data_IF_037307283117
#
_entry.id   IF_037307283117
#
_cell.length_a   1.000
_cell.length_b   1.000
_cell.length_c   1.000
_cell.angle_alpha   90.00
_cell.angle_beta   90.00
_cell.angle_gamma   90.00
#
_symmetry.space_group_name_H-M   'P 1'
#
loop_
_entity.id
_entity.type
_entity.pdbx_description
1 polymer ?
#
# COMPACT_ATOMS: atom_id res chain seq x y z
N UNK A 1 16.78 -10.58 -29.13
CA UNK A 1 16.92 -11.53 -28.13
C UNK A 1 16.30 -12.61 -27.73
N UNK A 2 16.02 -13.54 -28.40
CA UNK A 2 15.22 -14.74 -28.07
C UNK A 2 15.31 -15.65 -27.10
N UNK A 3 14.96 -15.52 -26.14
CA UNK A 3 15.50 -16.82 -24.24
C UNK A 3 14.28 -17.52 -24.44
N UNK A 4 14.58 -18.72 -25.05
CA UNK A 4 14.03 -19.60 -25.01
C UNK A 4 12.85 -19.86 -23.59
N UNK A 5 11.98 -20.75 -24.11
CA UNK A 5 10.51 -20.81 -22.70
C UNK A 5 11.57 -21.54 -21.49
N UNK A 6 12.24 -22.62 -21.67
CA UNK A 6 12.47 -23.23 -20.76
C UNK A 6 13.68 -22.43 -20.08
N UNK A 7 14.50 -21.36 -20.37
CA UNK A 7 15.38 -20.78 -19.55
C UNK A 7 14.64 -19.87 -18.75
N UNK A 8 13.12 -19.46 -19.65
CA UNK A 8 12.42 -18.52 -18.76
C UNK A 8 11.61 -19.39 -17.38
N UNK A 9 11.37 -20.19 -17.65
CA UNK A 9 10.87 -21.05 -16.19
C UNK A 9 11.94 -21.04 -15.11
N UNK A 10 13.33 -21.54 -15.63
CA UNK A 10 14.04 -21.47 -14.73
C UNK A 10 14.14 -20.28 -14.40
N UNK A 11 14.90 -19.37 -15.04
CA UNK A 11 15.08 -17.96 -14.51
C UNK A 11 13.59 -17.12 -13.51
N UNK A 12 12.36 -17.74 -13.63
CA UNK A 12 11.23 -17.36 -13.25
C UNK A 12 11.65 -18.00 -11.25
N UNK A 13 12.26 -19.05 -11.36
CA UNK A 13 12.53 -19.27 -9.63
C UNK A 13 13.24 -18.84 -9.12
N UNK A 14 14.28 -18.08 -10.18
CA UNK A 14 15.73 -17.46 -9.30
C UNK A 14 15.06 -16.05 -8.88
N UNK A 15 13.95 -15.20 -9.67
CA UNK A 15 13.47 -14.20 -9.36
C UNK A 15 12.90 -14.36 -8.01
N UNK A 16 12.08 -15.89 -7.74
CA UNK A 16 10.75 -16.02 -6.73
C UNK A 16 11.05 -16.22 -5.42
N UNK A 17 12.71 -16.79 -5.67
CA UNK A 17 13.10 -16.98 -4.45
C UNK A 17 14.37 -16.01 -3.86
N UNK A 18 13.95 -14.85 -3.98
CA UNK A 18 14.86 -13.63 -3.65
C UNK A 18 14.57 -13.12 -2.41
N UNK A 19 15.94 -13.43 -1.56
CA UNK A 19 14.98 -13.51 -0.13
C UNK A 19 14.43 -12.01 0.83
N UNK A 20 15.00 -10.90 -0.52
CA UNK A 20 14.69 -9.58 0.12
C UNK A 20 13.18 -9.05 -0.71
N UNK A 21 12.86 -9.74 -1.76
CA UNK A 21 11.36 -9.88 -2.52
C UNK A 21 9.99 -9.94 -1.84
N UNK A 22 9.36 -8.46 -1.46
CA UNK A 22 8.28 -9.24 -1.02
C UNK A 22 7.27 -8.65 -1.57
N UNK A 23 5.93 -9.52 -2.10
CA UNK A 23 4.98 -9.37 -2.61
C UNK A 23 3.84 -8.23 -2.09
N UNK A 24 3.26 -7.37 -2.23
CA UNK A 24 2.32 -6.24 -1.45
C UNK A 24 1.05 -7.03 -1.98
N UNK A 25 0.17 -7.48 -0.83
CA UNK A 25 -0.98 -7.47 -0.69
C UNK A 25 -2.20 -7.25 0.41
N UNK A 26 -3.06 -6.76 -0.19
CA UNK A 26 -4.35 -6.32 0.95
C UNK A 26 -4.52 -7.23 2.23
N UNK A 27 -4.72 -6.51 3.85
CA UNK A 27 -5.12 -7.62 4.29
C UNK A 27 -6.90 -7.76 4.46
N UNK A 28 -7.35 -6.48 3.72
CA UNK A 28 -8.91 -6.58 3.45
C UNK A 28 -9.35 -7.79 2.75
N UNK A 29 -8.41 -7.72 1.68
CA UNK A 29 -9.02 -8.81 0.68
C UNK A 29 -8.39 -10.21 0.90
N UNK A 30 -7.65 -10.00 1.81
CA UNK A 30 -7.70 -11.45 2.84
C UNK A 30 -8.51 -11.89 3.82
N UNK A 31 -8.81 -10.63 4.41
CA UNK A 31 -9.40 -11.00 5.40
C UNK A 31 -11.44 -11.20 4.93
N UNK A 32 -11.70 -10.61 3.51
CA UNK A 32 -13.19 -10.80 2.69
C UNK A 32 -13.13 -11.96 1.83
N UNK A 33 -11.93 -13.36 1.96
CA UNK A 33 -12.10 -14.59 1.75
C UNK A 33 -11.19 -14.41 -0.07
N UNK A 34 -10.50 -12.82 -0.53
CA UNK A 34 -9.33 -12.88 -1.09
C UNK A 34 -10.19 -13.97 -2.52
N UNK A 35 -11.29 -13.53 -2.97
CA UNK A 35 -11.97 -13.42 -4.23
C UNK A 35 -11.56 -12.78 -5.11
N UNK A 36 -11.07 -13.20 -6.12
CA UNK A 36 -10.50 -12.78 -7.38
C UNK A 36 -10.96 -11.58 -8.34
N UNK A 37 -12.16 -11.20 -8.40
CA UNK A 37 -12.88 -10.10 -8.65
C UNK A 37 -12.13 -9.23 -8.27
N UNK A 38 -11.97 -9.18 -6.90
CA UNK A 38 -11.72 -7.94 -5.99
C UNK A 38 -10.46 -7.69 -5.85
N UNK A 39 -9.47 -7.90 -6.89
CA UNK A 39 -8.12 -7.87 -6.53
C UNK A 39 -7.90 -7.28 -8.23
N UNK A 40 -6.46 -6.31 -8.44
CA UNK A 40 -6.14 -6.29 -9.87
C UNK A 40 -5.25 -7.04 -9.94
N UNK A 41 -4.31 -8.37 -9.20
CA UNK A 41 -3.28 -9.11 -9.52
C UNK A 41 -3.87 -9.67 -10.52
N UNK A 42 -3.10 -10.84 -10.96
CA UNK A 42 -2.55 -11.37 -11.96
C UNK A 42 -2.35 -12.79 -10.88
N UNK A 43 -3.70 -13.76 -10.41
CA UNK A 43 -4.02 -14.71 -9.81
C UNK A 43 -3.16 -15.96 -9.69
N UNK A 44 -2.29 -15.96 -11.15
CA UNK A 44 -1.57 -17.42 -11.42
C UNK A 44 -0.26 -17.12 -11.79
N UNK A 45 -0.05 -15.41 -11.13
CA UNK A 45 1.50 -15.32 -10.33
C UNK A 45 1.82 -15.68 -9.26
N UNK A 46 0.60 -15.99 -8.22
CA UNK A 46 0.42 -15.75 -6.12
C UNK A 46 1.41 -17.37 -5.91
N UNK A 47 0.85 -18.16 -6.44
CA UNK A 47 1.78 -19.36 -6.55
C UNK A 47 2.96 -19.49 -6.32
N UNK A 48 3.86 -18.73 -7.19
CA UNK A 48 5.13 -18.45 -7.15
C UNK A 48 5.85 -17.97 -5.75
N UNK A 49 5.10 -16.92 -5.35
CA UNK A 49 5.47 -16.21 -4.19
C UNK A 49 6.12 -16.72 -2.87
N UNK A 50 6.80 -16.43 -2.48
CA UNK A 50 7.34 -16.76 -1.35
C UNK A 50 7.57 -15.70 -0.07
N UNK A 51 7.60 -14.68 0.11
CA UNK A 51 7.70 -13.46 0.40
C UNK A 51 6.40 -13.13 0.80
N UNK A 52 5.31 -12.53 1.28
CA UNK A 52 4.36 -11.72 1.48
C UNK A 52 4.51 -10.07 2.06
N UNK A 53 4.61 -9.02 1.52
CA UNK A 53 3.81 -8.37 2.55
C UNK A 53 2.62 -7.86 2.57
N UNK A 54 1.78 -8.21 3.68
CA UNK A 54 0.49 -7.60 3.86
C UNK A 54 0.06 -6.51 4.27
N UNK A 55 -0.27 -5.69 4.00
CA UNK A 55 -0.70 -3.60 3.64
C UNK A 55 -1.84 -4.24 4.59
N UNK A 56 -1.44 -4.31 6.17
CA UNK A 56 -2.61 -4.01 7.43
C UNK A 56 -3.03 -2.18 7.04
N UNK A 57 -4.29 -2.18 6.37
CA UNK A 57 -4.91 -1.10 6.77
C UNK A 57 -5.63 -0.57 7.92
N UNK A 58 -5.70 1.14 8.21
CA UNK A 58 -6.80 1.44 9.17
C UNK A 58 -7.78 1.01 9.46
N UNK A 59 -8.44 0.72 10.77
CA UNK A 59 -9.42 -0.25 10.88
C UNK A 59 -9.76 -1.60 10.64
N UNK A 60 -8.62 -2.27 10.29
CA UNK A 60 -8.19 -3.55 9.67
C UNK A 60 -8.71 -4.03 11.09
N UNK A 61 -7.92 -4.10 12.80
CA UNK A 61 -8.16 -4.26 13.62
C UNK A 61 -9.75 -4.56 14.21
N UNK A 62 -10.57 -3.36 13.77
CA UNK A 62 -11.90 -3.48 14.10
C UNK A 62 -12.44 -4.59 13.29
N UNK A 63 -12.06 -4.80 11.96
CA UNK A 63 -12.04 -6.18 11.19
C UNK A 63 -12.34 -7.01 12.20
N UNK A 64 -11.05 -7.52 12.82
CA UNK A 64 -10.79 -8.64 12.98
C UNK A 64 -11.03 -8.58 14.95
N UNK A 65 -11.16 -7.72 15.85
CA UNK A 65 -11.22 -7.71 16.76
C UNK A 65 -11.87 -5.83 17.09
N UNK A 66 -12.97 -6.18 17.08
CA UNK A 66 -14.19 -4.91 17.16
C UNK A 66 -13.89 -4.64 18.87
N UNK A 67 -14.25 -3.48 19.30
CA UNK A 67 -14.75 -2.99 20.64
C UNK A 67 -15.99 -2.63 20.38
N UNK A 68 -16.72 -3.39 21.46
CA UNK A 68 -18.09 -3.02 22.05
C UNK A 68 -17.93 -3.01 23.65
N UNK A 69 -18.48 -1.71 23.69
CA UNK A 69 -18.63 -1.15 25.34
C UNK A 69 -17.66 -1.30 26.45
N UNK A 70 -15.84 -1.19 25.33
CA UNK A 70 -14.86 -1.64 26.00
C UNK A 70 -14.51 -2.74 26.14
N UNK A 71 -15.14 -4.28 25.21
CA UNK A 71 -15.04 -5.45 25.46
C UNK A 71 -14.78 -5.77 24.15
N UNK A 72 -13.33 -6.63 23.92
CA UNK A 72 -12.92 -6.93 22.54
C UNK A 72 -13.61 -8.12 22.33
N UNK A 73 -14.59 -8.14 20.92
CA UNK A 73 -14.80 -9.11 20.42
C UNK A 73 -13.65 -9.73 18.98
N UNK A 74 -13.50 -10.95 19.56
CA UNK A 74 -12.52 -11.74 18.86
C UNK A 74 -13.29 -12.27 17.42
N UNK A 75 -13.49 -11.87 16.51
CA UNK A 75 -13.79 -12.42 15.57
C UNK A 75 -13.28 -13.58 14.47
N UNK A 76 -13.47 -14.97 15.44
CA UNK A 76 -12.56 -15.59 14.91
C UNK A 76 -12.34 -16.32 13.06
N UNK A 77 -13.82 -16.07 12.66
CA UNK A 77 -14.65 -16.45 11.13
C UNK A 77 -13.37 -15.22 10.06
N UNK A 78 -13.07 -14.37 10.54
CA UNK A 78 -11.97 -13.25 10.15
C UNK A 78 -10.75 -13.47 9.73
N UNK A 79 -10.14 -14.05 11.03
CA UNK A 79 -8.93 -14.62 11.20
C UNK A 79 -9.04 -15.70 10.24
N UNK A 80 -9.51 -16.54 10.39
CA UNK A 80 -9.51 -17.84 9.72
C UNK A 80 -9.85 -17.65 8.69
N UNK A 81 -10.75 -16.84 7.62
CA UNK A 81 -10.64 -16.27 6.46
C UNK A 81 -9.23 -15.63 6.16
N UNK A 82 -8.78 -15.06 7.03
CA UNK A 82 -7.48 -14.06 6.13
C UNK A 82 -6.31 -15.54 6.02
N UNK A 83 -6.00 -16.75 6.85
CA UNK A 83 -5.06 -17.89 6.54
C UNK A 83 -5.63 -18.78 5.78
N UNK A 84 -6.80 -18.94 5.41
CA UNK A 84 -7.20 -19.70 3.99
C UNK A 84 -6.97 -19.21 3.18
N UNK A 85 -7.61 -17.86 3.22
CA UNK A 85 -6.95 -17.22 1.93
C UNK A 85 -5.55 -17.11 1.36
N UNK A 86 -5.02 -16.37 2.43
CA UNK A 86 -3.43 -16.69 2.14
C UNK A 86 -3.15 -17.74 1.35
N UNK A 87 -3.14 -18.94 2.38
CA UNK A 87 -2.57 -20.33 1.93
C UNK A 87 -3.59 -21.00 0.79
N UNK A 88 -4.46 -20.49 0.07
CA UNK A 88 -5.08 -21.01 -0.92
C UNK A 88 -4.18 -19.74 -2.40
N UNK A 89 -4.21 -18.86 -1.81
CA UNK A 89 -3.33 -18.33 -3.44
C UNK A 89 -2.20 -18.19 -2.93
N UNK A 90 -1.40 -18.18 -2.11
CA UNK A 90 0.00 -18.48 -2.03
C UNK A 90 0.41 -19.73 -1.21
N UNK A 91 0.41 -20.74 -2.18
CA UNK A 91 0.46 -22.21 -1.32
C UNK A 91 2.37 -22.51 -1.53
N UNK A 92 2.80 -21.65 -1.28
CA UNK A 92 4.69 -21.63 -1.54
C UNK A 92 4.84 -20.11 -0.34
N UNK A 93 4.18 -19.84 0.49
CA UNK A 93 4.70 -18.89 1.06
C UNK A 93 5.07 -19.27 2.13
N UNK A 94 6.05 -18.22 2.72
CA UNK A 94 7.62 -19.04 3.67
C UNK A 94 7.39 -17.84 5.00
N UNK A 95 7.12 -16.70 4.79
CA UNK A 95 7.40 -15.32 5.35
C UNK A 95 6.68 -14.55 5.02
N UNK A 96 5.76 -14.06 6.19
CA UNK A 96 5.12 -12.80 5.73
C UNK A 96 5.08 -11.99 6.85
N UNK A 97 5.56 -10.49 6.43
CA UNK A 97 5.71 -9.45 6.86
C UNK A 97 4.12 -8.20 7.30
N UNK A 98 3.41 -8.70 8.08
CA UNK A 98 2.36 -7.66 8.54
C UNK A 98 2.63 -6.39 8.33
N UNK A 99 2.18 -5.35 7.90
CA UNK A 99 3.01 -3.70 7.24
C UNK A 99 1.79 -3.20 8.11
N UNK A 100 1.55 -2.37 9.35
CA UNK A 100 1.42 -1.64 9.76
C UNK A 100 1.76 -0.04 10.11
N UNK A 101 1.15 0.98 8.86
CA UNK A 101 1.79 2.19 9.11
C UNK A 101 1.55 3.54 10.00
N UNK A 102 0.45 2.76 10.63
CA UNK A 102 -0.05 4.02 11.94
C UNK A 102 0.49 3.78 12.95
N UNK A 103 0.05 4.53 13.99
CA UNK A 103 -0.21 4.29 15.56
C UNK A 103 -1.58 3.69 16.10
N UNK A 104 -1.31 2.41 16.24
CA UNK A 104 -2.46 2.09 17.71
C UNK A 104 -2.47 2.62 18.72
N UNK A 105 -3.29 2.75 19.08
CA UNK A 105 -3.84 3.41 20.87
C UNK A 105 -3.59 2.52 21.95
N UNK A 106 -2.35 2.28 22.83
CA UNK A 106 -2.14 1.20 23.49
C UNK A 106 -3.59 0.74 24.42
N UNK A 107 -4.11 -0.83 23.91
CA UNK A 107 -5.08 -1.28 24.66
C UNK A 107 -5.01 -1.28 26.05
N UNK A 108 -6.23 -0.82 26.84
CA UNK A 108 -5.62 -0.92 28.59
C UNK A 108 -4.49 -1.33 29.31
N UNK A 109 -3.86 -0.95 29.95
CA UNK A 109 -2.50 -1.15 30.74
C UNK A 109 -1.34 -2.84 29.48
N UNK A 110 -1.46 -2.84 28.24
CA UNK A 110 -1.46 -3.36 27.86
C UNK A 110 0.63 -3.13 27.46
N UNK A 111 1.31 -3.51 27.80
CA UNK A 111 2.66 -3.64 27.70
C UNK A 111 3.51 -4.46 26.58
N UNK A 112 2.82 -5.01 25.94
CA UNK A 112 3.55 -5.65 24.79
C UNK A 112 3.32 -4.58 23.50
N UNK A 113 4.66 -4.45 23.06
CA UNK A 113 4.62 -3.94 21.38
C UNK A 113 3.78 -4.09 20.42
N UNK A 114 3.07 -4.90 20.30
CA UNK A 114 2.71 -5.40 18.93
C UNK A 114 0.59 -5.31 19.17
N UNK A 115 0.18 -4.27 18.95
CA UNK A 115 -1.18 -4.41 18.75
C UNK A 115 -1.49 -5.74 18.76
N UNK A 116 -2.42 -5.84 19.81
CA UNK A 116 -3.59 -7.63 19.64
C UNK A 116 -3.98 -7.87 19.35
N UNK A 117 -4.87 -7.21 18.14
CA UNK A 117 -5.43 -7.57 16.67
C UNK A 117 -3.88 -8.37 15.86
N UNK A 118 -2.77 -7.82 15.57
CA UNK A 118 -2.00 -8.29 15.24
C UNK A 118 -1.50 -9.57 16.00
N UNK A 119 -1.50 -9.41 17.13
CA UNK A 119 -0.58 -10.66 18.02
C UNK A 119 -1.65 -11.99 17.85
N UNK A 120 -3.06 -11.90 18.16
CA UNK A 120 -4.34 -12.92 17.88
C UNK A 120 -4.39 -13.30 16.41
N UNK A 121 -3.87 -12.29 15.22
CA UNK A 121 -3.73 -12.50 13.79
C UNK A 121 -2.40 -13.66 13.79
N UNK A 122 -0.95 -12.95 14.12
CA UNK A 122 0.13 -13.69 13.57
C UNK A 122 0.02 -14.99 14.33
N UNK A 123 -1.00 -15.45 15.83
CA UNK A 123 -0.51 -16.26 16.56
C UNK A 123 -1.70 -17.92 16.05
N UNK A 124 -2.64 -17.38 14.95
CA UNK A 124 -3.37 -17.97 14.34
C UNK A 124 -2.44 -18.84 12.87
N UNK A 125 -1.45 -18.31 12.84
CA UNK A 125 -0.78 -19.07 11.32
C UNK A 125 -0.27 -20.55 11.21
N UNK A 126 0.01 -20.90 10.56
CA UNK A 126 0.57 -22.37 10.27
C UNK A 126 2.06 -22.10 10.93
N UNK A 127 2.60 -23.45 11.48
CA UNK A 127 3.54 -23.52 11.97
C UNK A 127 4.99 -23.09 11.19
N UNK A 128 4.58 -23.40 9.57
CA UNK A 128 5.86 -23.85 8.45
C UNK A 128 5.71 -22.05 8.10
N UNK A 129 5.15 -20.66 8.32
CA UNK A 129 4.95 -19.77 7.94
C UNK A 129 5.26 -18.43 9.08
N UNK A 130 6.53 -18.25 8.94
CA UNK A 130 7.28 -16.66 9.19
C UNK A 130 6.41 -16.13 9.77
N UNK A 131 6.23 -15.70 10.68
CA UNK A 131 5.14 -14.26 10.62
C UNK A 131 5.85 -12.81 11.45
N UNK A 132 5.93 -12.10 10.96
CA UNK A 132 6.52 -10.68 11.38
C UNK A 132 5.41 -9.19 11.81
N UNK A 133 5.51 -9.14 12.70
CA UNK A 133 5.13 -7.44 12.52
C UNK A 133 5.49 -6.28 12.37
N UNK A 134 5.62 -5.77 11.61
CA UNK A 134 6.13 -4.14 11.17
C UNK A 134 5.73 -2.72 11.62
N UNK A 135 5.54 -2.11 12.28
CA UNK A 135 4.73 -1.49 13.02
C UNK A 135 5.00 -0.59 12.99
N UNK A 136 4.35 0.72 13.54
CA UNK A 136 4.71 2.27 13.52
C UNK A 136 4.83 2.25 14.88
N UNK A 137 5.25 2.97 16.07
CA UNK A 137 5.92 2.60 17.39
C UNK A 137 6.10 4.23 18.07
N UNK A 138 6.02 4.95 19.27
CA UNK A 138 6.13 5.92 19.80
C UNK A 138 7.22 5.91 20.24
N UNK A 139 8.26 6.84 19.81
CA UNK A 139 9.42 6.64 20.42
C UNK A 139 9.59 7.24 22.36
N UNK A 140 9.76 5.83 22.90
CA UNK A 140 10.07 6.41 24.27
C UNK A 140 11.48 7.41 24.88
N UNK A 141 11.14 8.31 24.92
CA UNK A 141 11.91 9.28 25.55
C UNK A 141 11.48 10.83 25.77
N UNK A 142 12.47 11.50 26.35
CA UNK A 142 11.87 12.83 27.01
C UNK A 142 11.31 13.74 25.71
N UNK A 143 10.03 14.45 25.71
CA UNK A 143 9.59 15.23 24.51
C UNK A 143 10.92 16.07 24.35
N UNK A 144 12.05 16.55 23.34
CA UNK A 144 12.68 16.68 22.84
C UNK A 144 11.73 19.17 22.93
N UNK A 145 12.67 19.30 23.60
CA UNK A 145 11.77 20.19 24.04
C UNK A 145 11.59 21.40 22.79
N UNK A 146 10.70 21.11 22.10
CA UNK A 146 10.18 21.60 21.17
C UNK A 146 9.14 22.78 21.14
N UNK A 147 9.54 24.00 21.00
CA UNK A 147 8.68 25.08 21.47
C UNK A 147 7.36 25.08 21.77
N UNK A 148 6.81 25.55 22.90
CA UNK A 148 5.53 25.56 23.07
C UNK A 148 4.30 25.55 21.91
N UNK A 149 4.89 26.37 20.55
CA UNK A 149 3.42 26.75 19.65
C UNK A 149 2.23 25.72 19.27
N UNK A 150 2.85 24.77 18.75
CA UNK A 150 2.20 23.68 18.10
C UNK A 150 1.87 22.30 18.71
N UNK A 151 1.13 21.48 18.80
CA UNK A 151 0.93 20.30 19.48
C UNK A 151 1.58 18.88 18.48
N UNK A 152 2.56 18.94 18.68
CA UNK A 152 3.54 18.58 17.49
C UNK A 152 3.40 16.44 17.68
N UNK A 153 2.38 16.00 16.51
CA UNK A 153 2.54 14.35 16.98
C UNK A 153 3.85 13.84 17.74
N UNK A 154 4.09 13.26 18.32
CA UNK A 154 4.87 12.11 19.17
C UNK A 154 5.92 11.62 17.85
N UNK A 155 7.08 11.96 18.13
CA UNK A 155 8.48 11.41 17.45
C UNK A 155 7.95 9.57 17.44
N UNK A 156 7.87 9.50 16.15
CA UNK A 156 7.16 7.54 15.59
C UNK A 156 8.64 7.14 15.31
N UNK A 157 8.58 5.69 15.09
CA UNK A 157 9.62 4.82 14.47
C UNK A 157 9.02 3.78 14.46
N UNK A 158 9.44 2.96 13.19
CA UNK A 158 9.35 1.70 13.04
C UNK A 158 10.01 0.14 13.04
N UNK A 159 9.50 -0.18 14.17
CA UNK A 159 10.22 -1.41 14.04
C UNK A 159 9.45 -3.06 13.85
N UNK A 160 10.85 -3.60 13.54
CA UNK A 160 10.19 -5.02 12.93
C UNK A 160 10.33 -6.03 14.13
N UNK A 161 8.86 -7.10 14.36
CA UNK A 161 8.56 -7.58 15.50
C UNK A 161 8.66 -8.66 15.44
N UNK A 162 9.33 -9.99 15.85
CA UNK A 162 8.66 -11.53 15.93
C UNK A 162 8.41 -12.04 17.15
N UNK A 163 7.25 -13.08 16.83
CA UNK A 163 6.72 -13.70 17.86
C UNK A 163 8.00 -15.12 17.97
N UNK A 164 8.26 -15.12 19.13
CA UNK A 164 8.84 -16.68 19.67
C UNK A 164 7.61 -17.62 20.15
N UNK A 165 8.29 -18.85 20.03
CA UNK A 165 7.48 -19.92 20.67
C UNK A 165 6.43 -19.77 21.60
N UNK A 166 6.97 -18.98 22.42
CA UNK A 166 6.66 -18.93 23.82
C UNK A 166 5.52 -17.67 23.84
N UNK A 167 5.32 -16.84 22.80
CA UNK A 167 4.43 -15.95 22.07
C UNK A 167 4.33 -14.52 22.97
N UNK A 168 5.93 -14.60 22.97
CA UNK A 168 6.95 -13.41 23.35
C UNK A 168 7.24 -12.48 22.18
N UNK A 169 6.88 -11.38 21.84
CA UNK A 169 7.61 -10.41 21.04
C UNK A 169 8.88 -9.69 20.90
N UNK A 170 9.66 -9.78 20.07
CA UNK A 170 11.06 -9.32 20.73
C UNK A 170 11.28 -8.69 19.21
N UNK A 171 11.32 -7.32 19.35
CA UNK A 171 12.29 -6.13 17.95
C UNK A 171 13.59 -7.25 17.45
N UNK A 172 12.92 -7.50 16.37
CA UNK A 172 14.31 -7.99 15.56
C UNK A 172 15.29 -7.01 15.25
N UNK A 173 16.51 -7.52 14.95
CA UNK A 173 17.83 -7.14 15.14
C UNK A 173 18.08 -6.73 13.52
N UNK A 174 17.07 -6.76 12.85
CA UNK A 174 17.47 -6.90 11.55
C UNK A 174 17.32 -5.34 10.90
N UNK A 175 18.26 -4.34 10.06
CA UNK A 175 17.54 -3.47 9.71
C UNK A 175 16.83 -4.14 8.04
N UNK A 176 15.51 -3.16 7.56
CA UNK A 176 14.46 -3.49 7.07
C UNK A 176 14.95 -3.65 5.60
N UNK A 177 15.59 -5.02 5.15
CA UNK A 177 16.14 -5.69 3.73
C UNK A 177 15.46 -5.35 2.75
N UNK A 178 14.22 -5.74 2.83
CA UNK A 178 13.43 -6.03 1.78
C UNK A 178 12.99 -5.10 0.75
N UNK A 179 12.82 -5.39 -0.25
CA UNK A 179 11.81 -4.51 -1.52
C UNK A 179 10.88 -4.68 -1.28
N UNK A 180 9.33 -3.77 -1.41
CA UNK A 180 8.45 -4.41 -1.56
C UNK A 180 7.95 -4.04 -3.00
N UNK A 181 7.28 -5.31 -3.21
CA UNK A 181 6.97 -5.12 -5.06
C UNK A 181 5.53 -5.51 -5.14
N UNK A 182 5.08 -4.80 -6.48
CA UNK A 182 3.58 -4.46 -6.66
C UNK A 182 3.40 -6.25 -7.24
N UNK A 183 3.07 -7.09 -7.14
CA UNK A 183 1.96 -8.11 -8.37
C UNK A 183 1.95 -7.71 -9.28
N UNK A 184 2.06 -8.23 -10.26
CA UNK A 184 2.06 -7.71 -12.08
C UNK A 184 0.61 -7.55 -11.55
N UNK A 185 -0.29 -6.79 -12.66
CA UNK A 185 -1.64 -7.19 -13.03
C UNK A 185 -2.37 -7.73 -13.86
N UNK A 186 -3.28 -8.04 -13.58
CA UNK A 186 -4.13 -8.97 -14.29
C UNK A 186 -4.52 -8.10 -15.63
N UNK A 187 -4.80 -8.90 -16.76
CA UNK A 187 -5.45 -8.86 -18.43
C UNK A 187 -6.58 -8.65 -17.60
N UNK A 188 -7.12 -6.57 -18.00
CA UNK A 188 -8.62 -6.04 -17.90
C UNK A 188 -9.48 -6.09 -19.09
N UNK A 189 -10.23 -6.98 -19.44
CA UNK A 189 -11.42 -7.19 -20.60
C UNK A 189 -12.46 -7.03 -20.67
N UNK A 190 -13.55 -6.29 -21.13
CA UNK A 190 -14.64 -6.05 -21.06
C UNK A 190 -15.17 -4.90 -20.08
N UNK A 191 -16.08 -4.67 -20.15
CA UNK A 191 -16.80 -3.83 -19.20
C UNK A 191 -16.19 -3.40 -18.24
N UNK A 192 -16.58 -4.22 -17.49
CA UNK A 192 -15.90 -5.00 -15.89
C UNK A 192 -14.61 -4.17 -15.91
N UNK A 193 -13.98 -5.19 -16.46
CA UNK A 193 -12.21 -5.17 -16.49
C UNK A 193 -11.96 -3.66 -17.04
N UNK A 194 -12.91 -3.01 -18.19
CA UNK A 194 -12.21 -1.34 -18.35
C UNK A 194 -12.54 -0.57 -17.26
N UNK A 195 -13.30 -0.56 -16.25
CA UNK A 195 -13.40 0.53 -14.88
C UNK A 195 -12.84 0.01 -13.96
N UNK A 196 -12.18 -1.30 -13.52
CA UNK A 196 -10.62 -2.20 -12.82
C UNK A 196 -9.92 -1.76 -13.15
N UNK A 197 -9.56 -1.57 -14.62
CA UNK A 197 -8.22 -0.89 -14.90
C UNK A 197 -7.84 0.53 -14.46
N UNK A 198 -9.12 1.13 -14.85
CA UNK A 198 -8.62 2.24 -14.58
C UNK A 198 -8.39 2.75 -12.99
N UNK A 199 -9.25 1.98 -11.81
CA UNK A 199 -8.95 1.91 -10.61
C UNK A 199 -7.46 1.75 -10.46
N UNK A 200 -7.00 0.56 -11.36
CA UNK A 200 -5.85 -0.11 -10.83
C UNK A 200 -4.64 1.16 -11.73
N UNK A 201 -4.92 1.71 -12.72
CA UNK A 201 -4.37 2.75 -13.09
C UNK A 201 -4.03 4.58 -12.14
N UNK A 202 -4.89 4.67 -11.51
CA UNK A 202 -5.46 5.88 -10.86
C UNK A 202 -4.60 5.48 -9.26
N UNK A 203 -4.87 3.89 -8.82
CA UNK A 203 -3.91 3.81 -7.70
C UNK A 203 -2.58 3.63 -7.90
N UNK A 204 -1.99 3.25 -9.08
CA UNK A 204 -0.48 3.76 -9.34
C UNK A 204 0.26 4.60 -9.67
N UNK A 205 -0.93 5.88 -10.37
CA UNK A 205 -0.63 7.25 -10.28
C UNK A 205 -0.11 7.70 -9.01
N UNK A 206 -0.94 7.65 -8.26
CA UNK A 206 -1.25 8.33 -6.50
C UNK A 206 0.07 7.65 -5.85
N UNK A 207 0.05 6.24 -5.90
CA UNK A 207 1.61 5.50 -5.82
C UNK A 207 2.63 6.24 -6.06
N UNK A 208 2.67 6.61 -7.26
CA UNK A 208 3.91 7.26 -7.93
C UNK A 208 4.00 8.57 -7.99
N UNK A 209 3.01 9.22 -7.21
CA UNK A 209 2.94 10.65 -6.92
C UNK A 209 3.49 10.68 -5.61
N UNK A 210 2.69 9.86 -4.46
CA UNK A 210 3.65 9.97 -3.21
C UNK A 210 4.92 9.23 -2.94
N UNK A 211 5.90 8.67 -3.95
CA UNK A 211 6.80 8.57 -4.03
C UNK A 211 7.62 9.58 -4.56
N UNK A 212 7.18 10.58 -5.45
CA UNK A 212 8.35 11.60 -5.52
C UNK A 212 8.92 12.37 -4.53
N UNK A 213 8.19 12.62 -3.45
CA UNK A 213 8.78 12.62 -2.05
C UNK A 213 10.03 12.13 -1.67
N UNK A 214 9.82 10.88 -0.74
CA UNK A 214 11.07 10.40 -0.70
C UNK A 214 12.30 10.22 -1.52
N UNK A 215 11.89 10.16 -3.05
CA UNK A 215 12.46 10.48 -3.96
C UNK A 215 13.70 11.69 -4.40
N UNK A 216 13.19 12.79 -4.00
CA UNK A 216 13.28 13.90 -3.80
C UNK A 216 14.44 14.16 -2.64
N UNK A 217 13.68 13.89 -1.60
CA UNK A 217 14.99 13.89 -0.03
C UNK A 217 16.52 13.26 -0.74
N UNK A 218 16.10 12.12 -1.47
CA UNK A 218 17.09 11.04 -1.56
C UNK A 218 18.26 11.59 -2.69
N UNK A 219 17.13 12.22 -3.60
CA UNK A 219 17.99 12.72 -4.51
C UNK A 219 18.89 14.01 -4.13
N UNK A 220 18.51 15.02 -3.33
CA UNK A 220 19.06 15.77 -2.88
C UNK A 220 20.34 15.56 -2.34
N UNK A 221 20.02 14.37 -0.79
CA UNK A 221 21.11 13.83 -0.45
C UNK A 221 22.25 13.17 -0.80
N UNK A 222 21.48 12.61 -1.84
CA UNK A 222 23.07 12.04 -2.74
C UNK A 222 23.52 13.07 -4.27
N UNK A 223 23.05 14.35 -3.54
CA UNK A 223 23.66 14.97 -4.97
C UNK A 223 24.87 15.52 -4.27
N UNK A 224 24.85 15.84 -2.33
CA UNK A 224 26.34 16.59 -1.76
C UNK A 224 26.80 15.64 -1.16
N UNK A 225 26.50 14.25 -0.77
CA UNK A 225 27.03 13.18 -0.75
C UNK A 225 27.14 12.09 -1.24
N UNK A 226 26.78 11.51 -2.47
CA UNK A 226 27.03 10.59 -2.99
C UNK A 226 28.28 10.81 -3.94
N UNK A 227 28.49 9.51 -4.24
CA UNK A 227 29.75 9.22 -5.45
C UNK A 227 30.82 9.63 -5.08
N UNK A 228 31.40 9.81 -3.70
CA UNK A 228 32.34 10.45 -3.08
C UNK A 228 32.75 12.03 -3.09
N UNK A 229 31.32 12.60 -2.96
CA UNK A 229 31.01 13.75 -2.85
C UNK A 229 30.99 14.13 -1.18
N UNK A 230 31.28 15.06 -0.74
CA UNK A 230 31.24 15.48 0.84
C UNK A 230 30.95 16.85 0.51
N UNK A 231 29.96 17.55 0.65
CA UNK A 231 29.40 18.82 0.29
C UNK A 231 28.53 19.18 1.25
N UNK A 232 29.16 19.37 2.67
CA UNK A 232 27.74 20.00 4.03
C UNK A 232 27.32 20.69 3.19
N UNK A 233 25.96 21.19 3.57
CA UNK A 233 24.73 22.31 3.54
C UNK A 233 24.07 22.26 3.76
N UNK A 234 23.16 23.61 3.95
CA UNK A 234 21.95 24.09 5.36
C UNK A 234 20.81 23.79 4.34
N UNK A 235 19.75 23.05 5.17
CA UNK A 235 18.22 23.59 4.34
C UNK A 235 18.05 24.22 3.33
N UNK A 236 17.19 23.81 3.02
CA UNK A 236 17.32 24.63 1.90
C UNK A 236 15.69 25.42 2.20
N UNK A 237 14.92 24.75 3.24
CA UNK A 237 13.64 26.11 3.37
C UNK A 237 14.07 27.18 3.91
N UNK A 238 13.78 27.71 3.89
CA UNK A 238 14.08 29.44 4.12
C UNK A 238 13.73 29.96 6.11
N UNK A 239 12.74 28.83 6.39
CA UNK A 239 12.56 28.86 7.86
C UNK A 239 13.17 27.54 8.47
N UNK A 240 14.09 27.51 7.99
CA UNK A 240 14.87 26.27 8.95
C UNK A 240 16.69 26.35 8.83
N UNK A 241 17.09 26.61 10.01
CA UNK A 241 18.71 26.74 9.84
C UNK A 241 19.32 25.61 10.51
N UNK A 242 19.05 23.96 9.88
CA UNK A 242 19.69 22.86 10.38
C UNK A 242 20.72 22.67 9.37
N UNK A 243 22.08 22.36 9.41
CA UNK A 243 23.16 22.09 9.13
C UNK A 243 23.52 20.80 8.54
N UNK A 244 23.58 20.08 7.68
CA UNK A 244 24.27 18.56 7.44
C UNK A 244 25.85 18.53 7.16
N UNK A 245 26.28 17.59 7.84
CA UNK A 245 27.99 17.57 7.27
C UNK A 245 28.22 15.73 6.90
N UNK A 246 26.87 14.84 7.21
CA UNK A 246 27.29 13.59 6.48
C UNK A 246 26.01 13.23 5.92
N UNK A 247 26.51 12.32 4.75
CA UNK A 247 25.13 11.42 3.97
C UNK A 247 24.00 11.08 5.37
N UNK A 248 22.83 11.46 4.69
CA UNK A 248 22.15 10.43 5.67
C UNK A 248 21.24 11.37 6.56
N UNK A 249 21.75 12.76 7.03
CA UNK A 249 21.52 13.73 8.20
C UNK A 249 20.32 14.61 7.54
N UNK A 250 20.47 14.80 5.95
CA UNK A 250 19.18 15.40 5.80
C UNK A 250 18.24 14.73 5.44
N UNK A 251 18.58 13.50 4.87
CA UNK A 251 16.90 12.23 4.78
C UNK A 251 16.37 12.20 5.73
N UNK A 252 17.02 12.24 6.86
CA UNK A 252 15.97 12.12 8.57
C UNK A 252 15.41 13.44 8.88
N UNK A 253 16.34 14.51 9.11
CA UNK A 253 16.35 15.90 8.97
C UNK A 253 14.59 16.02 8.04
N UNK A 254 15.07 15.80 7.00
CA UNK A 254 13.24 16.07 5.98
C UNK A 254 12.17 15.04 6.39
N UNK A 255 12.23 13.95 6.78
CA UNK A 255 11.36 13.10 6.82
C UNK A 255 10.29 13.76 8.64
N UNK A 256 11.61 14.33 9.31
CA UNK A 256 11.05 14.54 10.79
C UNK A 256 10.49 15.72 10.68
N UNK A 257 10.92 17.16 9.66
CA UNK A 257 10.48 18.56 10.07
C UNK A 257 10.10 18.99 8.77
N UNK A 258 10.15 18.16 7.46
CA UNK A 258 9.20 18.65 6.45
C UNK A 258 8.43 17.66 5.74
N UNK A 259 8.17 16.77 5.99
CA UNK A 259 7.18 16.12 5.23
C UNK A 259 5.76 17.27 5.24
N UNK A 260 5.19 17.92 6.11
CA UNK A 260 4.35 18.85 5.41
C UNK A 260 4.70 19.49 4.13
N UNK A 261 5.55 20.15 4.24
CA UNK A 261 5.98 21.22 3.07
C UNK A 261 5.78 20.17 1.48
N UNK A 262 5.85 18.80 1.68
CA UNK A 262 5.86 18.19 0.39
C UNK A 262 4.25 18.87 -0.05
N UNK A 263 3.20 19.12 0.50
CA UNK A 263 1.50 19.54 0.00
C UNK A 263 2.00 21.04 -0.72
N UNK A 264 3.27 21.66 -0.41
CA UNK A 264 3.22 23.22 -1.24
C UNK A 264 3.50 22.71 -2.80
N UNK A 265 3.13 24.32 -3.35
CA UNK A 265 2.95 24.28 -4.75
C UNK A 265 4.18 24.54 -5.17
N UNK A 266 5.16 24.67 -4.19
CA UNK A 266 6.49 24.78 -4.66
C UNK A 266 7.70 23.51 -4.27
N UNK A 267 7.03 22.14 -4.12
CA UNK A 267 8.04 21.39 -3.24
C UNK A 267 9.36 20.89 -4.01
N UNK A 268 9.54 21.41 -4.98
CA UNK A 268 10.70 21.18 -5.89
C UNK A 268 11.82 22.11 -5.72
N UNK A 269 11.16 23.17 -5.25
CA UNK A 269 12.05 24.78 -5.22
C UNK A 269 13.73 24.27 -4.37
N UNK A 270 13.77 23.22 -3.62
CA UNK A 270 15.17 22.86 -2.92
C UNK A 270 15.92 22.39 -3.81
N UNK A 271 15.54 21.59 -4.95
CA UNK A 271 16.44 20.83 -5.65
C UNK A 271 17.15 21.75 -6.54
N UNK A 272 18.53 21.25 -7.07
CA UNK A 272 19.24 21.52 -8.23
C UNK A 272 18.45 21.47 -9.35
N UNK A 273 18.85 23.03 -10.12
CA UNK A 273 18.12 23.06 -11.06
C UNK A 273 17.85 21.63 -11.95
N UNK A 274 18.97 20.80 -12.20
CA UNK A 274 19.05 19.67 -13.07
C UNK A 274 17.98 18.15 -12.61
N UNK A 275 18.37 18.75 -11.24
CA UNK A 275 17.23 17.18 -10.45
C UNK A 275 15.42 17.76 -10.79
N UNK A 276 15.81 19.23 -10.62
CA UNK A 276 14.10 19.91 -10.68
C UNK A 276 13.84 20.02 -11.85
N UNK A 277 13.97 19.88 -12.60
CA UNK A 277 13.75 19.92 -14.12
C UNK A 277 13.15 18.13 -14.04
N UNK A 278 13.98 17.38 -13.68
CA UNK A 278 13.47 15.91 -14.23
C UNK A 278 12.15 15.39 -13.21
N UNK A 279 12.29 16.36 -12.12
CA UNK A 279 11.00 16.05 -10.89
C UNK A 279 9.40 17.01 -11.22
N UNK A 280 10.06 17.85 -11.88
CA UNK A 280 8.75 18.75 -12.38
C UNK A 280 8.39 18.18 -13.80
N UNK A 281 9.26 18.03 -14.68
CA UNK A 281 8.84 16.78 -15.65
C UNK A 281 7.94 15.54 -15.55
N UNK A 282 8.29 14.80 -14.59
CA UNK A 282 7.49 14.09 -13.82
C UNK A 282 6.52 13.69 -13.48
N UNK A 283 6.01 14.92 -12.24
CA UNK A 283 5.15 15.47 -11.80
C UNK A 283 4.29 16.11 -12.93
N UNK A 284 4.31 16.91 -13.89
CA UNK A 284 3.87 16.93 -14.80
C UNK A 284 2.80 15.38 -15.92
N UNK A 285 3.44 14.84 -16.00
CA UNK A 285 3.47 13.35 -16.45
C UNK A 285 2.77 12.36 -15.78
N UNK A 286 2.72 12.36 -14.12
CA UNK A 286 1.39 12.45 -13.37
C UNK A 286 0.12 13.27 -13.61
N UNK A 287 0.14 13.95 -13.22
CA UNK A 287 -0.88 14.93 -13.36
C UNK A 287 -1.86 14.84 -14.73
N UNK A 288 -0.79 14.62 -15.82
CA UNK A 288 -1.43 14.43 -16.89
C UNK A 288 -2.05 12.93 -17.09
N UNK A 289 -1.48 12.28 -16.39
CA UNK A 289 -2.27 10.78 -16.27
C UNK A 289 -3.51 10.61 -15.89
N UNK A 290 -3.17 11.54 -14.15
CA UNK A 290 -4.32 11.71 -13.59
C UNK A 290 -6.08 12.47 -14.21
N UNK A 291 -5.07 13.68 -15.07
CA UNK A 291 -6.25 14.13 -15.81
C UNK A 291 -6.78 13.39 -16.51
N UNK A 292 -6.30 12.18 -17.14
CA UNK A 292 -6.64 11.39 -18.26
C UNK A 292 -8.01 10.17 -18.03
N UNK A 293 -7.05 9.86 -16.85
CA UNK A 293 -8.15 8.76 -16.14
C UNK A 293 -9.12 9.22 -15.28
N UNK A 294 -9.21 10.94 -14.96
CA UNK A 294 -10.61 11.41 -14.49
C UNK A 294 -11.65 12.09 -15.49
N UNK A 295 -10.50 11.96 -17.04
CA UNK A 295 -11.98 12.51 -18.01
C UNK A 295 -12.35 11.41 -18.22
N UNK A 296 -11.95 9.99 -18.56
CA UNK A 296 -12.50 8.72 -18.89
C UNK A 296 -13.23 8.65 -17.74
N UNK A 297 -13.25 8.59 -16.47
CA UNK A 297 -14.29 8.31 -15.65
C UNK A 297 -15.46 8.91 -15.78
N UNK A 298 -14.98 10.30 -16.24
CA UNK A 298 -16.16 11.36 -16.62
C UNK A 298 -17.29 11.14 -17.90
N UNK A 299 -16.77 10.59 -18.45
CA UNK A 299 -17.03 10.12 -19.68
C UNK A 299 -17.92 9.37 -19.67
N UNK A 300 -17.71 8.19 -18.66
CA UNK A 300 -18.37 6.94 -18.28
C UNK A 300 -19.30 7.21 -17.54
N UNK A 301 -19.47 8.34 -16.70
CA UNK A 301 -20.41 8.56 -15.86
C UNK A 301 -21.41 10.00 -16.42
N UNK A 302 -20.77 10.35 -17.37
CA UNK A 302 -22.45 10.95 -18.19
C UNK A 302 -22.57 9.83 -19.46
N UNK A 303 -22.25 9.02 -19.75
CA UNK A 303 -22.66 7.82 -20.80
C UNK A 303 -23.78 6.72 -19.60
N UNK A 304 -23.48 6.87 -18.33
CA UNK A 304 -24.22 6.67 -17.39
C UNK A 304 -25.53 7.32 -16.50
N UNK A 305 -25.44 8.71 -16.96
CA UNK A 305 -26.64 9.48 -16.50
C UNK A 305 -27.12 9.98 -17.78
N UNK A 306 -27.25 9.89 -19.03
CA UNK A 306 -28.32 10.39 -20.00
C UNK A 306 -29.43 9.39 -19.92
N UNK A 307 -29.70 9.66 -18.53
CA UNK A 307 -31.21 8.73 -17.60
C UNK A 307 -31.92 8.00 -18.71
N UNK A 308 -31.71 6.53 -18.51
CA UNK A 308 -32.31 5.17 -19.55
C UNK A 308 -32.54 5.51 -20.75
N UNK A 309 -30.92 6.24 -21.14
CA UNK A 309 -30.42 6.00 -22.51
C UNK A 309 -30.44 4.60 -22.94
N UNK A 310 -29.82 4.74 -24.32
CA UNK A 310 -29.75 3.09 -25.09
C UNK A 310 -28.23 2.92 -24.23
N UNK A 311 -27.26 4.18 -24.32
CA UNK A 311 -26.03 3.79 -23.59
C UNK A 311 -25.96 3.07 -22.13
N UNK A 312 -27.03 3.67 -21.33
CA UNK A 312 -27.16 3.37 -19.86
C UNK A 312 -27.83 1.75 -19.83
N UNK A 313 -28.50 1.48 -20.34
CA UNK A 313 -29.11 -0.61 -20.73
C UNK A 313 -27.94 -0.89 -21.61
N UNK A 314 -27.39 -0.46 -22.27
CA UNK A 314 -26.18 -1.33 -22.90
C UNK A 314 -25.11 -1.69 -21.98
N UNK A 315 -24.88 -0.51 -20.84
CA UNK A 315 -23.66 -0.77 -19.85
C UNK A 315 -23.98 -1.46 -19.08
N UNK A 316 -24.96 -1.39 -18.63
CA UNK A 316 -26.01 -2.03 -17.66
C UNK A 316 -26.18 -3.76 -18.28
N UNK A 317 -26.25 -3.86 -19.55
CA UNK A 317 -26.24 -5.59 -19.92
C UNK A 317 -25.06 -5.74 -20.20
N UNK A 318 -23.67 -5.28 -20.87
CA UNK A 318 -22.95 -5.56 -20.64
C UNK A 318 -21.89 -6.26 -19.40
N UNK A 319 -22.22 -5.15 -18.56
CA UNK A 319 -21.81 -5.49 -17.12
C UNK A 319 -22.21 -6.91 -16.52
N UNK A 320 -23.80 -6.88 -16.50
CA UNK A 320 -24.21 -8.30 -16.12
C UNK A 320 -23.66 -9.54 -16.87
N UNK A 321 -23.85 -9.27 -18.19
CA UNK A 321 -23.68 -10.28 -19.06
C UNK A 321 -22.16 -10.58 -18.93
N UNK A 322 -20.98 -10.09 -18.46
CA UNK A 322 -19.66 -10.15 -17.96
C UNK A 322 -19.73 -10.68 -16.67
N UNK A 323 -20.17 -10.26 -15.84
CA UNK A 323 -20.61 -11.40 -14.39
C UNK A 323 -21.00 -12.38 -14.34
N UNK A 324 -21.65 -12.44 -14.92
CA UNK A 324 -22.62 -13.89 -15.52
C UNK A 324 -21.08 -15.13 -16.25
N UNK A 325 -20.72 -14.78 -17.22
CA UNK A 325 -19.84 -15.30 -18.51
C UNK A 325 -18.25 -15.50 -17.62
N UNK A 326 -17.86 -14.29 -17.09
CA UNK A 326 -16.25 -14.31 -17.39
C UNK A 326 -16.44 -14.61 -15.82
N UNK A 327 -15.46 -16.13 -15.51
CA UNK A 327 -15.10 -16.96 -14.62
C UNK A 327 -13.70 -15.73 -13.80
N UNK A 328 -13.17 -14.51 -14.49
CA UNK A 328 -12.61 -13.83 -13.97
C UNK A 328 -13.52 -12.71 -12.94
N UNK A 329 -14.59 -12.48 -13.27
CA UNK A 329 -15.58 -11.61 -12.28
C UNK A 329 -16.23 -12.23 -11.58
N UNK A 330 -17.03 -13.57 -12.21
CA UNK A 330 -18.19 -14.25 -11.56
C UNK A 330 -18.01 -14.40 -10.32
N UNK A 331 -18.53 -13.59 -9.06
CA UNK A 331 -18.88 -13.52 -7.93
C UNK A 331 -19.59 -14.94 -6.97
N UNK A 332 -19.91 -15.43 -7.65
CA UNK A 332 -20.91 -16.77 -7.14
C UNK A 332 -21.99 -16.29 -6.90
N UNK A 333 -22.27 -14.96 -6.80
CA UNK A 333 -23.95 -14.12 -6.38
C UNK A 333 -24.12 -13.57 -7.52
N UNK A 334 -25.67 -13.47 -7.81
CA UNK A 334 -26.03 -12.58 -8.44
C UNK A 334 -25.60 -11.11 -9.16
N UNK A 335 -25.52 -11.12 -10.44
CA UNK A 335 -24.70 -10.01 -10.98
C UNK A 335 -24.72 -8.89 -10.24
N UNK A 336 -26.19 -8.70 -10.10
CA UNK A 336 -27.10 -7.23 -9.64
C UNK A 336 -26.59 -7.12 -8.01
N UNK A 337 -26.39 -8.09 -7.37
CA UNK A 337 -25.99 -8.55 -5.71
C UNK A 337 -24.54 -8.14 -5.63
N UNK A 338 -23.39 -8.21 -6.76
CA UNK A 338 -22.18 -7.89 -6.64
C UNK A 338 -21.61 -7.16 -6.05
N UNK A 339 -20.75 -7.16 -5.39
CA UNK A 339 -19.81 -6.03 -4.69
C UNK A 339 -19.46 -4.87 -5.77
N UNK A 340 -19.02 -5.86 -6.84
CA UNK A 340 -18.52 -5.04 -8.07
C UNK A 340 -19.68 -3.87 -9.05
N UNK A 341 -20.81 -4.67 -8.80
CA UNK A 341 -21.67 -4.06 -9.08
C UNK A 341 -22.20 -2.58 -8.32
N UNK A 342 -21.84 -3.19 -7.09
CA UNK A 342 -22.57 -2.03 -6.01
C UNK A 342 -21.03 -1.12 -6.04
N UNK A 343 -20.40 -1.18 -6.28
CA UNK A 343 -19.01 -0.37 -6.56
C UNK A 343 -19.37 0.84 -7.95
N UNK A 344 -19.89 0.06 -8.36
CA UNK A 344 -19.71 0.98 -9.86
C UNK A 344 -20.71 2.09 -9.72
N UNK A 345 -21.79 1.17 -9.01
CA UNK A 345 -23.16 2.07 -8.89
C UNK A 345 -22.76 3.39 -8.53
N UNK A 346 -22.16 3.04 -6.73
CA UNK A 346 -21.66 4.46 -6.01
C UNK A 346 -20.78 4.97 -6.86
N UNK A 347 -19.64 4.57 -7.75
CA UNK A 347 -18.60 5.45 -8.05
C UNK A 347 -19.43 6.53 -9.58
N UNK A 348 -20.35 5.80 -10.02
CA UNK A 348 -21.03 6.21 -11.28
C UNK A 348 -22.52 7.79 -10.32
N UNK A 349 -23.14 7.15 -9.36
CA UNK A 349 -23.73 7.95 -9.12
C UNK A 349 -23.37 9.12 -7.69
N UNK A 350 -22.32 8.85 -7.22
CA UNK A 350 -21.55 9.77 -6.82
C UNK A 350 -21.34 11.29 -7.57
N UNK A 351 -22.21 11.93 -7.05
CA UNK A 351 -21.75 13.53 -7.67
C UNK A 351 -20.61 14.54 -7.09
N UNK A 352 -20.67 14.08 -5.89
CA UNK A 352 -18.89 14.68 -5.29
C UNK A 352 -18.24 14.79 -5.83
N UNK A 353 -17.37 15.92 -6.11
CA UNK A 353 -15.93 16.11 -6.88
C UNK A 353 -15.00 15.29 -6.11
N UNK A 354 -14.55 14.46 -7.12
CA UNK A 354 -12.65 14.02 -6.17
C UNK A 354 -11.95 15.03 -6.45
N UNK A 355 -12.10 15.88 -5.08
CA UNK A 355 -11.00 16.49 -4.60
C UNK A 355 -10.04 15.85 -3.84
#
# INVERSE_FOLDING_TARGET
MQVSAALRVEASKLFWAHPEAYFLVSAGWLIDGAHPAYTHWDLSFLPNVQNVLVDYHVGTDRAICPLYDGVMAVRQGRITAFWNSLTKWFPNVKRIVIDQNWLSPPWNGESQPVPRALRILSQSSSLDIQVFAFIAEEIEGDPIACSASIPSDPPCQRSLYRSSADGVWARAKSPQPWKTILPPARKFSGPVGKVRGLDHEDTLTHLQHNGLWPLMVEALDRHHFGMGNNNPFSCPSSTCDAYFQKAGEWTVHAAESHYCDWFTKDRFSMLPQQLRVEFEKREKALVTKEDEIRRVYTELRDDWREGGGRKQREMKHGWMEQLEQDGAWNTGTAPEESRLWREFLRDMENTGSWQ
#
